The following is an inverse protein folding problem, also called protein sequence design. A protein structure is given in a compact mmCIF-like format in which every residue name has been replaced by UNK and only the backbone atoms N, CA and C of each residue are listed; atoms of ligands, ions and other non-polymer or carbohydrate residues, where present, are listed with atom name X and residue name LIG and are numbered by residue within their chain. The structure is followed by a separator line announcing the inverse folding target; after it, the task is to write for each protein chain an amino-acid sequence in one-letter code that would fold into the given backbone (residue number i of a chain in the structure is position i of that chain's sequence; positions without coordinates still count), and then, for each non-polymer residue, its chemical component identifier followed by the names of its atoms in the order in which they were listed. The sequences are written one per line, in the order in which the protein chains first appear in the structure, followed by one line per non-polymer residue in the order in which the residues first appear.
data_IF_949423769008
#
_entry.id   IF_949423769008
#
_cell.length_a   1.000
_cell.length_b   1.000
_cell.length_c   1.000
_cell.angle_alpha   90.00
_cell.angle_beta   90.00
_cell.angle_gamma   90.00
#
_symmetry.space_group_name_H-M   'P 1'
#
loop_
_entity.id
_entity.type
_entity.pdbx_description
1 polymer ?
#
# COMPACT_ATOMS: atom_id res chain seq x y z
N UNK A 1 -33.46 -7.58 74.10
CA UNK A 1 -33.31 -7.65 73.04
C UNK A 1 -33.10 -6.41 72.14
N UNK A 2 -31.92 -5.41 72.51
CA UNK A 2 -31.38 -4.17 72.20
C UNK A 2 -30.18 -5.15 71.47
N UNK A 3 -29.03 -5.93 71.61
CA UNK A 3 -28.24 -5.97 71.07
C UNK A 3 -28.17 -6.99 69.44
N UNK A 4 -29.51 -7.32 69.16
CA UNK A 4 -29.85 -7.82 67.57
C UNK A 4 -29.51 -6.32 66.62
N UNK A 5 -30.05 -5.67 66.81
CA UNK A 5 -30.52 -4.36 66.33
C UNK A 5 -28.99 -3.66 65.82
N UNK A 6 -28.13 -3.37 66.63
CA UNK A 6 -27.09 -3.22 66.77
C UNK A 6 -25.90 -3.60 66.03
N UNK A 7 -26.21 -4.77 65.36
CA UNK A 7 -25.42 -5.67 65.11
C UNK A 7 -26.08 -6.02 63.48
N UNK A 8 -27.53 -5.87 63.26
CA UNK A 8 -27.88 -5.47 61.57
C UNK A 8 -27.35 -4.21 61.48
N UNK A 9 -27.75 -2.98 61.92
CA UNK A 9 -27.14 -1.69 61.45
C UNK A 9 -25.16 -2.14 61.10
N UNK A 10 -24.85 -2.37 61.88
CA UNK A 10 -23.27 -2.93 61.40
C UNK A 10 -22.54 -3.57 59.96
N UNK A 11 -24.09 -4.81 60.14
CA UNK A 11 -23.74 -5.61 58.72
C UNK A 11 -24.69 -4.45 57.89
N UNK A 12 -25.27 -4.10 57.87
CA UNK A 12 -25.64 -3.21 56.54
C UNK A 12 -24.84 -2.46 56.18
N UNK A 13 -24.19 -1.32 57.08
CA UNK A 13 -22.80 -0.50 56.63
C UNK A 13 -22.16 -1.10 56.02
N UNK A 14 -21.63 -2.25 56.16
CA UNK A 14 -20.73 -3.41 55.58
C UNK A 14 -21.23 -4.01 54.09
N UNK A 15 -22.37 -3.78 53.82
CA UNK A 15 -22.90 -4.15 53.05
C UNK A 15 -22.78 -2.99 51.89
N UNK A 16 -23.34 -1.97 52.07
CA UNK A 16 -23.01 -1.07 51.23
C UNK A 16 -21.61 -0.33 50.91
N UNK A 17 -20.51 -0.93 51.97
CA UNK A 17 -19.51 -0.60 51.47
C UNK A 17 -18.69 -1.61 50.40
N UNK A 18 -18.90 -2.61 50.39
CA UNK A 18 -18.78 -4.02 49.74
C UNK A 18 -19.49 -3.88 47.95
N UNK A 19 -21.15 -3.05 48.36
CA UNK A 19 -21.41 -2.77 47.18
C UNK A 19 -20.88 -1.45 46.27
N UNK A 20 -20.67 -0.91 47.01
CA UNK A 20 -19.96 0.58 46.41
C UNK A 20 -18.18 -0.26 45.69
N UNK A 21 -17.61 -0.82 46.84
CA UNK A 21 -16.34 -1.19 46.06
C UNK A 21 -16.47 -2.40 44.90
N UNK A 22 -17.33 -3.14 45.12
CA UNK A 22 -18.20 -4.41 44.09
C UNK A 22 -17.94 -3.37 42.72
N UNK A 23 -19.02 -1.92 42.60
CA UNK A 23 -19.41 -1.04 41.54
C UNK A 23 -18.34 -0.96 40.77
N UNK A 24 -17.33 -0.06 41.76
CA UNK A 24 -16.32 0.46 41.45
C UNK A 24 -14.97 -0.64 40.87
N UNK A 25 -14.91 -1.57 41.45
CA UNK A 25 -13.85 -2.81 40.65
C UNK A 25 -14.48 -3.02 39.53
N UNK A 26 -15.68 -3.32 38.82
CA UNK A 26 -16.27 -3.60 38.07
C UNK A 26 -15.90 -2.54 36.94
N UNK A 27 -16.79 -1.47 37.71
CA UNK A 27 -16.20 -0.26 36.09
C UNK A 27 -14.72 0.37 36.33
N UNK A 28 -14.03 -0.30 36.83
CA UNK A 28 -12.33 -0.07 36.44
C UNK A 28 -11.84 -1.19 35.53
N UNK A 29 -12.61 -2.69 35.90
CA UNK A 29 -12.66 -3.64 34.88
C UNK A 29 -13.15 -3.58 33.22
N UNK A 30 -13.94 -2.80 33.64
CA UNK A 30 -15.08 -2.35 32.12
C UNK A 30 -13.67 -1.11 31.70
N UNK A 31 -13.48 -0.16 32.07
CA UNK A 31 -12.59 0.60 31.29
C UNK A 31 -10.98 0.01 31.23
N UNK A 32 -10.76 -1.23 31.78
CA UNK A 32 -9.47 -1.66 31.20
C UNK A 32 -9.59 -2.71 30.47
N UNK A 33 -10.96 -3.05 29.75
CA UNK A 33 -10.72 -4.11 28.51
C UNK A 33 -11.35 -3.44 27.74
N UNK A 34 -11.50 -2.35 28.20
CA UNK A 34 -11.80 -1.04 26.58
C UNK A 34 -10.55 -0.43 26.37
N UNK A 35 -9.64 -0.20 27.58
CA UNK A 35 -8.63 0.41 26.91
C UNK A 35 -7.43 -0.89 26.22
N UNK A 36 -7.71 -1.89 26.67
CA UNK A 36 -6.86 -2.83 25.96
C UNK A 36 -7.49 -3.48 25.01
N UNK A 37 -8.59 -3.31 24.15
CA UNK A 37 -9.50 -3.42 22.90
C UNK A 37 -8.47 -2.29 22.47
N UNK A 38 -8.43 -0.83 22.92
CA UNK A 38 -8.03 0.37 21.89
C UNK A 38 -6.42 -0.04 21.38
N UNK A 39 -5.76 -0.30 22.45
CA UNK A 39 -4.04 -0.52 22.20
C UNK A 39 -4.19 -1.95 20.85
N UNK A 40 -4.75 -2.56 21.07
CA UNK A 40 -4.68 -3.85 20.08
C UNK A 40 -5.11 -3.00 18.85
N UNK A 41 -6.00 -2.04 18.89
CA UNK A 41 -6.69 -1.45 17.59
C UNK A 41 -5.51 -0.44 17.13
N UNK A 42 -5.01 0.23 18.12
CA UNK A 42 -3.87 0.79 17.85
C UNK A 42 -2.50 0.50 16.84
N UNK A 43 -2.20 -0.76 17.38
CA UNK A 43 -0.96 -1.63 16.92
C UNK A 43 -1.78 -2.38 15.69
N UNK A 44 -2.81 -2.56 15.38
CA UNK A 44 -3.16 -3.31 13.98
C UNK A 44 -3.36 -2.19 12.88
N UNK A 45 -3.59 -1.14 13.32
CA UNK A 45 -3.17 0.55 12.30
C UNK A 45 -2.16 0.45 10.99
N UNK A 46 -0.81 0.22 12.28
CA UNK A 46 0.54 0.68 11.33
C UNK A 46 0.65 -0.63 10.84
N UNK A 47 0.52 -2.04 10.52
CA UNK A 47 0.85 -2.86 10.49
C UNK A 47 0.51 -3.10 8.99
N UNK A 48 -0.91 -2.95 8.69
CA UNK A 48 -1.79 -2.61 7.72
C UNK A 48 -1.52 -1.23 6.67
N UNK A 49 -0.62 -0.11 7.01
CA UNK A 49 -0.19 1.00 6.72
C UNK A 49 1.34 0.49 5.89
N UNK A 50 2.24 -0.09 6.66
CA UNK A 50 3.53 -0.75 6.45
C UNK A 50 3.41 -1.73 5.33
N UNK A 51 2.18 -2.75 5.41
CA UNK A 51 1.64 -3.43 4.23
C UNK A 51 1.20 -2.85 2.43
N UNK A 52 0.23 -2.06 3.36
CA UNK A 52 0.08 -1.20 1.55
C UNK A 52 0.98 -0.32 1.35
N UNK A 53 2.04 -0.03 1.99
CA UNK A 53 3.53 1.15 1.25
C UNK A 53 3.80 -0.11 0.18
N UNK A 54 4.01 -1.59 0.89
CA UNK A 54 5.13 -2.56 0.49
C UNK A 54 4.41 -3.10 -0.66
N UNK A 55 2.79 -3.07 -0.92
CA UNK A 55 2.27 -3.30 -1.92
C UNK A 55 2.26 -2.35 -3.00
N UNK A 56 2.39 -1.27 -2.76
CA UNK A 56 2.71 0.04 -3.83
C UNK A 56 3.63 0.18 -4.15
N UNK A 57 4.85 -0.16 -3.75
CA UNK A 57 6.63 -0.36 -3.45
C UNK A 57 6.68 -1.54 -4.52
N UNK A 58 6.14 -2.90 -4.98
CA UNK A 58 6.41 -3.62 -5.56
C UNK A 58 5.60 -3.41 -6.86
N UNK A 59 4.01 -2.87 -7.08
CA UNK A 59 3.08 -2.59 -7.79
C UNK A 59 4.04 -1.52 -8.46
N UNK A 60 4.83 -0.23 -7.95
CA UNK A 60 5.29 0.66 -8.80
C UNK A 60 6.84 -0.13 -9.87
N UNK A 61 7.07 -1.36 -9.11
CA UNK A 61 8.48 -1.86 -9.00
C UNK A 61 8.37 -2.52 -10.65
N UNK A 62 7.04 -3.11 -10.61
CA UNK A 62 6.79 -4.20 -11.54
C UNK A 62 5.93 -3.34 -12.88
N UNK A 63 5.63 -2.19 -12.58
CA UNK A 63 5.07 -1.03 -13.32
C UNK A 63 6.28 -0.63 -14.34
N UNK A 64 7.60 -0.40 -13.84
CA UNK A 64 8.97 0.11 -14.19
C UNK A 64 9.51 -1.22 -14.94
N UNK A 65 9.34 -2.09 -14.58
CA UNK A 65 9.89 -3.62 -14.85
C UNK A 65 9.25 -3.70 -16.76
N UNK A 66 8.10 -3.76 -16.43
CA UNK A 66 7.47 -3.66 -17.62
C UNK A 66 7.54 -3.16 -18.72
N UNK A 67 7.39 -1.63 -18.32
CA UNK A 67 8.45 -0.71 -19.60
C UNK A 67 9.58 -0.73 -19.78
N UNK A 68 10.40 -1.43 -19.24
CA UNK A 68 11.82 -1.73 -19.64
C UNK A 68 12.18 -2.86 -20.31
N UNK A 69 11.35 -4.23 -20.05
CA UNK A 69 11.19 -5.13 -20.90
C UNK A 69 10.83 -4.86 -22.14
N UNK A 70 9.37 -3.62 -22.22
CA UNK A 70 8.65 -3.31 -23.61
C UNK A 70 9.88 -2.76 -24.62
N UNK A 71 11.00 -1.21 -23.98
CA UNK A 71 11.85 -0.98 -24.79
C UNK A 71 13.00 -1.68 -25.12
N UNK A 72 13.05 -3.06 -24.17
CA UNK A 72 14.20 -3.66 -24.44
C UNK A 72 13.96 -4.46 -25.90
N UNK A 73 12.67 -5.08 -25.71
CA UNK A 73 12.32 -6.26 -26.98
C UNK A 73 12.00 -5.61 -27.97
N UNK A 74 11.64 -4.09 -28.07
CA UNK A 74 11.76 -3.28 -29.10
C UNK A 74 13.05 -3.08 -29.78
N UNK A 75 14.27 -2.60 -28.91
CA UNK A 75 14.87 -2.40 -29.76
C UNK A 75 16.05 -3.88 -30.13
N UNK A 76 15.64 -5.06 -29.54
CA UNK A 76 15.96 -6.46 -29.95
C UNK A 76 15.18 -6.82 -31.24
N UNK A 77 13.98 -6.35 -31.62
CA UNK A 77 13.52 -6.68 -32.72
C UNK A 77 13.88 -5.63 -33.64
N UNK A 78 14.34 -4.43 -33.36
CA UNK A 78 14.63 -3.52 -34.58
C UNK A 78 16.10 -4.09 -34.74
N UNK A 79 17.28 -4.55 -33.82
CA UNK A 79 18.37 -4.73 -34.03
C UNK A 79 18.27 -6.33 -34.89
N UNK A 80 17.29 -6.85 -34.28
CA UNK A 80 17.22 -8.08 -35.04
C UNK A 80 16.80 -7.93 -37.02
N UNK A 81 15.81 -7.16 -37.21
CA UNK A 81 15.52 -6.22 -38.11
C UNK A 81 16.69 -5.82 -39.09
N UNK A 82 17.69 -4.76 -38.48
CA UNK A 82 19.08 -4.48 -39.05
C UNK A 82 19.72 -5.84 -39.66
N UNK A 83 20.01 -6.76 -39.03
CA UNK A 83 21.02 -7.41 -39.04
C UNK A 83 20.49 -8.90 -39.95
N UNK A 84 18.79 -8.72 -40.10
CA UNK A 84 18.44 -10.25 -41.33
C UNK A 84 17.62 -9.50 -42.13
N UNK A 85 17.20 -8.41 -42.51
CA UNK A 85 16.96 -7.86 -43.46
C UNK A 85 17.63 -7.00 -44.49
N UNK A 86 17.99 -6.68 -45.48
CA UNK A 86 19.07 -5.71 -46.01
C UNK A 86 17.93 -4.71 -46.38
N UNK A 87 16.81 -4.91 -46.97
CA UNK A 87 15.70 -3.36 -47.04
C UNK A 87 15.76 -3.05 -45.94
N UNK A 88 15.61 -3.30 -44.82
CA UNK A 88 15.39 -2.30 -43.78
C UNK A 88 16.85 -1.64 -43.46
N UNK A 89 17.74 -2.57 -43.73
CA UNK A 89 19.11 -1.48 -43.29
C UNK A 89 18.94 -0.45 -44.26
N UNK A 90 18.38 -0.45 -45.19
CA UNK A 90 18.88 0.51 -46.01
C UNK A 90 17.93 1.68 -46.06
N UNK A 91 16.38 1.58 -45.41
CA UNK A 91 15.67 2.38 -45.20
C UNK A 91 16.24 3.50 -44.12
N UNK A 92 16.78 2.48 -42.84
CA UNK A 92 17.49 2.87 -41.81
C UNK A 92 18.37 3.66 -42.05
N UNK A 93 19.99 3.63 -42.94
CA UNK A 93 20.81 3.93 -43.03
C UNK A 93 20.31 5.29 -44.21
N UNK A 94 19.46 4.64 -45.07
CA UNK A 94 18.92 6.86 -46.00
C UNK A 94 18.07 7.41 -45.39
N UNK A 95 17.46 7.23 -44.32
CA UNK A 95 17.08 8.14 -43.38
C UNK A 95 17.83 8.74 -42.23
N UNK A 96 18.94 8.05 -41.98
CA UNK A 96 20.52 8.64 -41.17
C UNK A 96 20.78 10.00 -42.03
N UNK A 97 21.32 9.26 -43.25
CA UNK A 97 22.20 10.13 -44.13
C UNK A 97 21.23 11.12 -45.05
N UNK A 98 20.21 11.29 -44.69
CA UNK A 98 18.70 12.09 -45.08
C UNK A 98 18.51 12.03 -46.96
N UNK A 99 19.00 10.64 -47.19
CA UNK A 99 19.44 10.20 -48.75
C UNK A 99 17.88 10.13 -49.02
N UNK A 100 17.59 10.03 -50.37
CA UNK A 100 16.17 9.73 -50.79
C UNK A 100 16.48 9.81 -52.43
N UNK A 101 16.12 8.55 -53.06
CA UNK A 101 15.92 8.20 -54.29
C UNK A 101 15.40 9.02 -55.56
N UNK A 102 16.07 9.17 -56.44
CA UNK A 102 15.67 9.92 -57.94
C UNK A 102 13.78 9.57 -57.87
N UNK A 103 12.71 10.58 -57.92
CA UNK A 103 11.42 10.11 -58.07
C UNK A 103 11.03 9.67 -56.73
N UNK A 104 11.14 9.52 -55.72
CA UNK A 104 10.78 8.99 -54.49
C UNK A 104 10.18 10.07 -53.59
N UNK A 105 8.79 10.50 -53.53
CA UNK A 105 7.93 11.11 -52.21
C UNK A 105 8.23 10.66 -50.70
N UNK A 106 9.28 11.30 -49.99
CA UNK A 106 9.40 11.36 -48.44
C UNK A 106 8.26 12.11 -47.75
N UNK A 107 7.35 11.70 -46.75
CA UNK A 107 6.95 12.57 -46.21
C UNK A 107 7.85 12.74 -45.10
N UNK A 108 8.10 13.98 -44.89
CA UNK A 108 8.84 13.88 -43.35
C UNK A 108 8.07 15.31 -42.50
N UNK A 109 7.66 14.94 -41.64
CA UNK A 109 6.83 15.28 -40.21
C UNK A 109 7.82 16.29 -39.40
N UNK A 110 7.39 17.36 -39.45
CA UNK A 110 7.98 18.48 -38.73
C UNK A 110 8.02 18.66 -37.64
N UNK A 111 8.72 17.81 -36.82
CA UNK A 111 8.39 17.76 -35.19
C UNK A 111 8.50 19.11 -34.27
N UNK A 112 7.72 20.27 -34.64
CA UNK A 112 8.01 21.85 -34.08
C UNK A 112 8.03 21.10 -32.34
N UNK A 113 9.14 21.75 -32.06
CA UNK A 113 9.70 21.62 -30.50
C UNK A 113 9.49 23.24 -30.31
#
# INVERSE_FOLDING_TARGET
MAGKHMEAGNLARLEARTRRAKAMVRCAFVLFSVSLGFVVVAMAVPQYRILKELETKVGDAEKRQRVALAERDHRRIELQALREDPAFLEIHARDRLDMCREGERVLRFNRER
#
